data_IF_530932689678
#
_entry.id   IF_530932689678
#
_cell.length_a   1.000
_cell.length_b   1.000
_cell.length_c   1.000
_cell.angle_alpha   90.00
_cell.angle_beta   90.00
_cell.angle_gamma   90.00
#
_symmetry.space_group_name_H-M   'P 1'
#
loop_
_entity.id
_entity.type
_entity.pdbx_description
1 polymer ?
#
# COMPACT_ATOMS: atom_id res chain seq x y z
N UNK A 1 0.15 18.60 1.01
CA UNK A 1 -0.28 18.79 -0.65
C UNK A 1 -1.16 18.91 -1.17
N UNK A 2 -1.73 20.43 -1.54
CA UNK A 2 -2.80 21.08 -2.66
C UNK A 2 -1.81 21.22 -3.77
N UNK A 3 -1.56 20.57 -4.35
CA UNK A 3 -1.21 21.29 -6.08
C UNK A 3 -2.29 20.68 -6.93
N UNK A 4 -3.12 21.31 -6.80
CA UNK A 4 -4.26 20.63 -8.39
C UNK A 4 -3.09 19.92 -9.74
N UNK A 5 -2.97 18.55 -9.68
CA UNK A 5 -2.63 17.94 -10.91
C UNK A 5 -3.38 18.33 -12.12
N UNK A 6 -3.11 19.22 -12.75
CA UNK A 6 -4.12 19.63 -14.12
C UNK A 6 -4.72 18.79 -14.53
N UNK A 7 -3.57 17.34 -15.37
CA UNK A 7 -4.44 16.67 -15.94
C UNK A 7 -4.98 15.53 -15.35
N UNK A 8 -5.35 15.51 -13.83
CA UNK A 8 -5.62 14.51 -13.04
C UNK A 8 -7.20 14.95 -12.85
N UNK A 9 -8.03 14.80 -14.21
CA UNK A 9 -9.40 15.08 -14.00
C UNK A 9 -10.01 13.75 -13.79
N UNK A 10 -11.57 13.55 -13.17
CA UNK A 10 -11.79 12.15 -13.26
C UNK A 10 -12.41 11.05 -14.67
N UNK A 11 -12.68 11.74 -15.21
CA UNK A 11 -13.08 11.99 -16.64
C UNK A 11 -12.20 11.09 -17.36
N UNK A 12 -11.14 11.21 -16.89
CA UNK A 12 -9.27 10.33 -17.96
C UNK A 12 -9.48 9.23 -16.88
N UNK A 13 -10.14 8.33 -16.01
CA UNK A 13 -10.07 7.63 -15.60
C UNK A 13 -10.91 6.35 -15.98
N UNK A 14 -10.20 5.20 -17.08
CA UNK A 14 -11.70 3.88 -17.32
C UNK A 14 -12.12 3.22 -15.54
N UNK A 15 -11.35 3.34 -14.41
CA UNK A 15 -11.26 2.65 -13.21
C UNK A 15 -11.33 3.96 -12.34
N UNK A 16 -12.32 3.55 -11.23
CA UNK A 16 -12.38 4.60 -9.95
C UNK A 16 -12.63 3.84 -8.92
N UNK A 17 -11.94 3.12 -8.40
CA UNK A 17 -12.39 2.70 -6.43
C UNK A 17 -11.58 3.22 -5.18
N UNK A 18 -11.68 2.68 -4.13
CA UNK A 18 -11.78 3.06 -2.94
C UNK A 18 -10.59 2.10 -2.18
N UNK A 19 -11.00 0.60 -2.87
CA UNK A 19 -11.11 -0.35 -2.52
C UNK A 19 -9.64 -1.14 -3.09
N UNK A 20 -8.48 -1.19 -2.60
CA UNK A 20 -7.23 -1.57 -2.83
C UNK A 20 -6.87 -2.80 -3.77
N UNK A 21 -7.75 -4.02 -2.99
CA UNK A 21 -8.04 -5.13 -3.49
C UNK A 21 -8.65 -4.87 -4.99
N UNK A 22 -9.63 -4.24 -5.28
CA UNK A 22 -10.07 -4.73 -6.19
C UNK A 22 -9.21 -3.70 -7.36
N UNK A 23 -8.51 -2.81 -7.43
CA UNK A 23 -7.39 -2.15 -8.19
C UNK A 23 -6.11 -2.80 -8.26
N UNK A 24 -5.80 -3.65 -7.07
CA UNK A 24 -4.92 -4.83 -7.24
C UNK A 24 -5.60 -5.81 -8.36
N UNK A 25 -6.76 -6.35 -8.30
CA UNK A 25 -7.54 -7.44 -9.11
C UNK A 25 -7.00 -6.62 -10.46
N UNK A 26 -7.51 -5.50 -10.47
CA UNK A 26 -7.88 -5.17 -12.15
C UNK A 26 -6.68 -5.09 -12.87
N UNK A 27 -5.58 -4.49 -12.13
CA UNK A 27 -4.06 -4.37 -12.78
C UNK A 27 -3.63 -6.43 -12.79
N UNK A 28 -4.03 -7.03 -12.16
CA UNK A 28 -3.77 -8.04 -12.49
C UNK A 28 -4.33 -9.18 -13.76
N UNK A 29 -6.02 -8.48 -13.76
CA UNK A 29 -6.42 -9.03 -14.95
C UNK A 29 -6.36 -7.91 -16.26
N UNK A 30 -5.05 -7.44 -16.65
CA UNK A 30 -4.50 -7.17 -17.73
C UNK A 30 -5.52 -5.54 -17.42
N UNK A 31 -6.40 -4.59 -16.84
CA UNK A 31 -7.48 -3.96 -17.25
C UNK A 31 -6.70 -2.50 -17.81
N UNK A 32 -5.05 -2.48 -17.26
CA UNK A 32 -4.46 -1.40 -18.02
C UNK A 32 -3.39 -1.16 -16.60
N UNK A 33 -2.69 0.21 -16.67
CA UNK A 33 -2.06 0.67 -15.81
C UNK A 33 -2.63 1.53 -14.46
N UNK A 34 -1.89 1.18 -13.54
CA UNK A 34 -2.36 1.37 -12.07
C UNK A 34 -1.36 1.94 -11.09
N UNK A 35 -1.94 2.61 -10.19
CA UNK A 35 -0.89 2.33 -8.92
C UNK A 35 -1.40 1.48 -7.57
N UNK A 36 -0.29 0.43 -6.86
CA UNK A 36 -0.42 -0.36 -6.01
C UNK A 36 0.72 0.27 -5.29
N UNK A 37 1.08 -0.85 -4.40
CA UNK A 37 2.04 -0.95 -3.13
C UNK A 37 3.10 -1.57 -3.89
N UNK A 38 3.78 -1.40 -4.17
CA UNK A 38 5.48 -1.95 -4.97
C UNK A 38 5.62 -3.42 -3.97
N UNK A 39 6.03 -3.86 -2.44
CA UNK A 39 5.74 -5.17 -2.07
C UNK A 39 4.46 -6.12 -2.02
N UNK A 40 3.22 -5.52 -2.79
CA UNK A 40 2.50 -6.54 -3.03
C UNK A 40 2.51 -6.95 -4.43
N UNK A 41 2.42 -6.33 -5.28
CA UNK A 41 2.75 -6.00 -6.97
C UNK A 41 3.72 -7.08 -6.86
N UNK A 42 5.08 -7.39 -6.21
CA UNK A 42 6.04 -7.88 -6.51
C UNK A 42 5.87 -9.70 -6.02
N UNK A 43 4.52 -9.90 -5.88
CA UNK A 43 4.31 -11.44 -5.31
C UNK A 43 3.66 -11.81 -6.41
N UNK A 44 3.48 -10.84 -7.72
CA UNK A 44 2.81 -11.37 -8.75
C UNK A 44 4.19 -11.28 -9.96
N UNK A 45 4.36 -12.07 -10.44
CA UNK A 45 6.26 -12.03 -11.40
C UNK A 45 5.03 -11.41 -12.58
N UNK A 46 3.75 -11.48 -13.27
CA UNK A 46 2.89 -11.13 -14.68
C UNK A 46 2.78 -9.07 -14.52
N UNK A 47 3.04 -8.53 -13.27
CA UNK A 47 3.39 -6.95 -12.77
C UNK A 47 4.47 -6.72 -13.47
N UNK A 48 4.55 -5.92 -14.12
CA UNK A 48 5.59 -4.90 -14.36
C UNK A 48 5.94 -3.52 -13.80
N UNK A 49 6.64 -3.11 -12.83
CA UNK A 49 6.64 -2.01 -12.52
C UNK A 49 7.24 -0.76 -13.19
N UNK A 50 6.54 0.39 -13.37
CA UNK A 50 6.82 1.40 -14.27
C UNK A 50 7.36 2.46 -13.62
N UNK A 51 8.11 3.42 -14.19
CA UNK A 51 8.62 4.85 -13.96
C UNK A 51 8.80 4.54 -12.20
N UNK A 52 10.20 3.80 -12.02
CA UNK A 52 10.37 3.83 -10.57
C UNK A 52 11.33 4.47 -10.13
N UNK A 53 11.95 5.26 -10.88
CA UNK A 53 12.62 6.03 -10.65
C UNK A 53 11.98 7.87 -10.26
N UNK A 54 10.74 7.91 -10.96
CA UNK A 54 9.62 9.40 -11.23
C UNK A 54 8.50 9.18 -10.19
N UNK A 55 8.09 7.99 -9.83
CA UNK A 55 7.44 7.82 -9.26
C UNK A 55 7.29 6.93 -8.17
N UNK A 56 7.57 6.93 -6.80
CA UNK A 56 7.76 6.49 -5.43
C UNK A 56 7.82 7.45 -4.38
N UNK A 57 6.44 7.39 -4.14
CA UNK A 57 5.51 8.66 -3.15
C UNK A 57 5.99 7.00 -1.77
N UNK A 58 6.68 7.64 -0.58
CA UNK A 58 6.71 6.74 0.20
C UNK A 58 5.52 6.65 0.95
N UNK A 59 4.98 5.96 1.52
CA UNK A 59 4.07 5.84 2.64
C UNK A 59 4.14 5.33 4.11
N UNK A 60 4.19 6.42 4.61
CA UNK A 60 4.51 6.59 6.10
C UNK A 60 3.38 5.19 6.74
N UNK A 61 3.78 4.06 7.69
CA UNK A 61 3.05 3.42 7.86
C UNK A 61 3.41 3.43 10.06
N UNK A 62 2.67 3.35 10.49
CA UNK A 62 1.88 3.66 11.84
C UNK A 62 1.58 1.98 12.46
N UNK A 63 2.43 1.17 13.80
CA UNK A 63 1.25 0.48 14.51
C UNK A 63 0.55 1.25 15.34
N UNK A 64 -0.54 1.13 15.80
CA UNK A 64 -1.18 1.83 16.76
C UNK A 64 -2.01 1.26 17.78
N UNK A 65 -2.01 1.16 18.92
CA UNK A 65 -3.03 0.31 19.52
C UNK A 65 -3.84 1.33 20.35
N UNK A 66 -4.97 1.46 21.26
CA UNK A 66 -5.59 2.11 22.05
C UNK A 66 -4.46 2.44 23.73
N UNK A 67 -4.60 3.49 24.34
CA UNK A 67 -4.01 3.83 25.25
C UNK A 67 -3.85 2.25 26.07
N UNK A 68 -5.07 2.22 26.54
CA UNK A 68 -6.33 1.19 27.64
C UNK A 68 -5.78 -0.74 27.30
N UNK A 69 -5.39 -0.58 25.80
CA UNK A 69 -4.83 -1.80 25.55
C UNK A 69 -3.21 -1.92 25.75
N UNK A 70 -2.63 -1.07 26.04
CA UNK A 70 -0.85 -0.96 26.35
C UNK A 70 -0.45 -2.02 27.60
N UNK A 71 -1.02 -2.22 28.45
CA UNK A 71 -0.61 -2.92 29.70
C UNK A 71 -1.04 -4.14 29.79
N UNK A 72 -2.16 -4.45 28.73
CA UNK A 72 -2.43 -5.86 28.55
C UNK A 72 -1.22 -6.79 28.31
N UNK A 73 -1.19 -7.76 29.02
CA UNK A 73 0.19 -8.50 28.13
C UNK A 73 -0.47 -9.19 27.21
N UNK A 74 -1.44 -9.45 26.63
CA UNK A 74 -2.02 -10.32 25.75
C UNK A 74 -1.94 -9.42 24.50
N UNK A 75 -2.21 -8.28 24.85
CA UNK A 75 -2.27 -7.42 23.52
C UNK A 75 -0.97 -6.52 23.20
N UNK A 76 0.21 -6.72 24.21
CA UNK A 76 1.60 -6.49 23.79
C UNK A 76 2.44 -7.59 22.97
N UNK A 77 1.99 -8.73 23.75
CA UNK A 77 2.52 -9.87 22.69
C UNK A 77 2.48 -9.92 20.69
N UNK A 78 0.93 -9.60 20.88
CA UNK A 78 0.97 -9.33 19.56
C UNK A 78 0.79 -8.38 19.06
N UNK A 79 1.31 -7.43 19.82
CA UNK A 79 1.83 -5.80 19.12
C UNK A 79 3.55 -5.84 18.44
N UNK A 80 3.96 -6.69 19.91
CA UNK A 80 5.92 -6.75 19.17
C UNK A 80 5.86 -7.59 18.46
N UNK A 81 5.18 -8.77 17.85
CA UNK A 81 4.93 -9.62 16.67
C UNK A 81 4.75 -9.12 15.42
N UNK A 82 3.91 -8.23 15.61
CA UNK A 82 3.01 -7.24 14.72
C UNK A 82 4.04 -6.54 14.20
N UNK A 83 4.86 -5.81 15.27
CA UNK A 83 6.27 -4.79 15.06
C UNK A 83 7.65 -5.37 14.15
N UNK A 84 7.41 -6.57 15.05
CA UNK A 84 9.03 -6.98 14.04
C UNK A 84 8.18 -7.85 12.59
N UNK A 85 6.99 -7.96 12.54
CA UNK A 85 6.67 -8.18 11.33
C UNK A 85 6.84 -7.26 10.08
N UNK A 86 6.09 -6.27 10.06
CA UNK A 86 5.68 -4.86 9.54
C UNK A 86 6.95 -4.52 9.62
N UNK A 87 8.56 -4.19 10.87
CA UNK A 87 9.23 -3.80 9.85
C UNK A 87 10.24 -4.80 9.05
N UNK A 88 10.51 -6.00 8.97
CA UNK A 88 10.76 -7.05 8.32
C UNK A 88 10.11 -6.72 6.51
N UNK A 89 8.61 -6.53 6.73
CA UNK A 89 8.01 -6.43 5.42
C UNK A 89 8.39 -5.24 4.80
N UNK A 90 8.53 -3.94 5.72
CA UNK A 90 8.71 -2.48 5.11
C UNK A 90 10.40 -2.46 4.64
N UNK A 91 11.06 -3.37 4.80
CA UNK A 91 12.69 -3.44 4.85
C UNK A 91 13.04 -3.67 3.92
N UNK A 92 12.42 -5.23 3.44
CA UNK A 92 12.85 -5.94 2.25
C UNK A 92 13.00 -7.62 2.41
N UNK A 93 13.10 -7.74 3.86
CA UNK A 93 13.92 -9.09 4.31
C UNK A 93 12.14 -9.89 3.71
#
# INVERSE_FOLDING_TARGET
>A
MKGQVPWMHRDRFALRTDSDPAGLAALRAGFGIGICQVRLARRDPDLVRLFADEVAPVLHTWLAMHEDQRDSPRCRVVFDALAAGLLRYVSGD
#
